data_IF_828598773192
#
_entry.id   IF_828598773192
#
_cell.length_a   1.000
_cell.length_b   1.000
_cell.length_c   1.000
_cell.angle_alpha   90.00
_cell.angle_beta   90.00
_cell.angle_gamma   90.00
#
_symmetry.space_group_name_H-M   'P 1'
#
loop_
_entity.id
_entity.type
_entity.pdbx_description
1 polymer ?
#
# COMPACT_ATOMS: atom_id res chain seq x y z
N UNK A 1 -11.97 -21.32 -30.98
CA UNK A 1 -11.93 -19.90 -29.58
C UNK A 1 -10.81 -20.20 -29.14
N UNK A 2 -9.86 -18.88 -29.77
CA UNK A 2 -8.47 -19.10 -29.39
C UNK A 2 -8.72 -18.21 -28.18
N UNK A 3 -8.45 -18.63 -27.29
CA UNK A 3 -8.28 -17.99 -25.47
C UNK A 3 -7.05 -17.40 -25.60
N UNK A 4 -6.95 -16.14 -25.08
CA UNK A 4 -6.45 -15.16 -25.23
C UNK A 4 -5.58 -15.26 -23.45
N UNK A 5 -4.67 -15.71 -23.28
CA UNK A 5 -3.88 -15.75 -21.79
C UNK A 5 -3.57 -14.03 -21.62
N UNK A 6 -4.19 -13.31 -20.69
CA UNK A 6 -3.46 -12.02 -20.20
C UNK A 6 -2.76 -12.05 -19.42
N UNK A 7 -1.53 -12.50 -18.62
CA UNK A 7 -0.54 -12.55 -17.69
C UNK A 7 -0.77 -11.03 -16.99
N UNK A 8 -1.29 -10.44 -15.65
CA UNK A 8 -0.79 -9.46 -15.06
C UNK A 8 0.14 -9.37 -14.56
N UNK A 9 1.12 -8.45 -15.02
CA UNK A 9 2.22 -8.38 -14.58
C UNK A 9 2.43 -6.95 -13.83
N UNK A 10 2.74 -6.90 -12.76
CA UNK A 10 3.00 -5.88 -11.88
C UNK A 10 3.83 -5.73 -11.84
N UNK A 11 5.00 -4.43 -12.81
CA UNK A 11 5.96 -3.86 -12.93
C UNK A 11 6.09 -2.81 -12.16
N UNK A 12 6.90 -1.72 -11.57
CA UNK A 12 7.51 -0.44 -10.92
C UNK A 12 8.98 0.24 -12.18
N UNK A 13 8.96 -0.71 -13.34
CA UNK A 13 9.75 -0.49 -13.82
C UNK A 13 9.34 0.20 -15.27
N UNK A 14 10.09 1.18 -16.03
CA UNK A 14 9.84 2.09 -16.95
C UNK A 14 10.41 0.92 -18.26
N UNK A 15 11.65 0.50 -18.52
CA UNK A 15 12.00 -0.38 -19.12
C UNK A 15 12.16 -1.60 -18.96
N UNK A 16 10.83 -2.15 -19.54
CA UNK A 16 11.18 -3.79 -18.97
C UNK A 16 10.90 -4.98 -20.63
N UNK A 17 12.03 -4.97 -20.78
CA UNK A 17 12.25 -6.27 -22.27
C UNK A 17 11.64 -7.41 -21.95
N UNK A 18 10.48 -7.84 -21.84
CA UNK A 18 10.07 -8.86 -21.88
C UNK A 18 9.47 -9.84 -22.88
N UNK A 19 10.94 -10.72 -22.99
CA UNK A 19 10.70 -11.85 -23.60
C UNK A 19 9.18 -12.90 -23.98
N UNK A 20 8.23 -11.68 -24.49
CA UNK A 20 7.14 -12.82 -24.59
C UNK A 20 6.63 -13.09 -26.47
N UNK A 21 6.67 -13.89 -26.57
CA UNK A 21 5.81 -14.50 -27.64
C UNK A 21 4.45 -14.39 -27.90
N UNK A 22 4.34 -13.06 -28.35
CA UNK A 22 3.12 -12.42 -28.44
C UNK A 22 2.75 -11.62 -29.61
N UNK A 23 1.47 -12.08 -30.33
CA UNK A 23 1.56 -10.76 -31.70
C UNK A 23 1.07 -9.72 -31.11
N UNK A 24 0.17 -9.00 -29.69
CA UNK A 24 0.59 -7.62 -29.61
C UNK A 24 0.78 -7.31 -27.75
N UNK A 25 1.35 -6.77 -27.74
CA UNK A 25 2.26 -6.04 -26.48
C UNK A 25 1.24 -4.73 -26.00
N UNK A 26 0.47 -4.73 -25.09
CA UNK A 26 -0.07 -3.69 -24.58
C UNK A 26 0.51 -3.05 -23.21
N UNK A 27 1.25 -2.11 -23.36
CA UNK A 27 2.00 -1.55 -21.79
C UNK A 27 0.99 -0.43 -21.26
N UNK A 28 1.51 -0.13 -19.91
CA UNK A 28 0.27 1.02 -19.34
C UNK A 28 0.70 0.85 -17.95
N UNK A 29 0.34 1.70 -17.29
CA UNK A 29 0.45 2.15 -15.63
C UNK A 29 1.76 3.25 -15.74
N UNK A 30 1.30 3.43 -14.07
CA UNK A 30 2.44 4.69 -13.50
C UNK A 30 3.97 4.29 -14.03
N UNK A 31 4.41 3.35 -14.01
CA UNK A 31 5.50 2.99 -14.63
C UNK A 31 5.80 3.24 -15.78
N UNK A 32 5.25 3.57 -16.65
CA UNK A 32 5.43 3.53 -18.10
C UNK A 32 4.47 5.43 -18.42
N UNK A 33 4.37 5.95 -17.71
CA UNK A 33 4.00 7.29 -18.07
C UNK A 33 2.45 7.35 -18.81
N UNK A 34 1.73 6.20 -18.58
CA UNK A 34 0.97 6.04 -19.68
C UNK A 34 -0.18 5.33 -18.47
N UNK A 35 -1.20 6.00 -18.41
CA UNK A 35 -2.53 5.83 -17.53
C UNK A 35 -3.43 4.91 -18.26
N UNK A 36 -3.63 4.82 -19.30
CA UNK A 36 -4.72 3.50 -20.14
C UNK A 36 -4.85 2.90 -18.85
N UNK A 37 -5.96 2.01 -18.84
CA UNK A 37 -7.00 1.01 -18.57
C UNK A 37 -6.24 -0.28 -19.48
N UNK A 38 -6.11 -1.45 -18.89
CA UNK A 38 -6.57 -2.40 -20.04
C UNK A 38 -7.90 -2.25 -19.93
N UNK A 39 -8.01 -3.01 -21.34
CA UNK A 39 -9.63 -3.25 -21.58
C UNK A 39 -10.50 -3.88 -20.66
N UNK A 40 -12.09 -3.96 -20.84
CA UNK A 40 -12.50 -4.23 -19.29
C UNK A 40 -12.98 -5.99 -19.35
N UNK A 41 -12.56 -6.56 -20.52
CA UNK A 41 -12.33 -8.25 -20.68
C UNK A 41 -11.71 -8.36 -20.08
N UNK A 42 -9.80 -7.81 -19.60
CA UNK A 42 -8.81 -8.24 -18.92
C UNK A 42 -8.60 -7.87 -18.17
N UNK A 43 -9.48 -6.73 -17.74
CA UNK A 43 -9.89 -5.73 -16.02
C UNK A 43 -10.53 -7.24 -15.53
N UNK A 44 -11.24 -7.51 -16.14
CA UNK A 44 -12.30 -8.26 -15.27
C UNK A 44 -12.09 -10.26 -15.06
N UNK A 45 -10.83 -10.34 -15.64
CA UNK A 45 -10.21 -11.63 -15.94
C UNK A 45 -9.44 -11.77 -14.49
N UNK A 46 -9.68 -13.01 -13.98
CA UNK A 46 -9.00 -13.85 -12.63
C UNK A 46 -7.30 -13.56 -13.05
N UNK A 47 -6.26 -13.26 -12.26
CA UNK A 47 -4.89 -13.56 -12.05
C UNK A 47 -4.38 -14.59 -12.48
N UNK A 48 -3.80 -14.72 -13.98
CA UNK A 48 -2.89 -16.09 -14.01
C UNK A 48 -1.50 -15.76 -13.10
N UNK A 49 -1.23 -16.63 -12.01
CA UNK A 49 0.20 -17.04 -11.07
C UNK A 49 0.60 -18.29 -11.73
N UNK A 50 0.38 -18.89 -12.68
CA UNK A 50 1.38 -19.98 -13.13
C UNK A 50 2.52 -19.42 -13.95
N UNK A 51 2.85 -18.21 -14.16
CA UNK A 51 3.48 -17.65 -14.84
C UNK A 51 4.85 -17.03 -13.44
N UNK A 52 4.23 -17.16 -12.56
CA UNK A 52 4.93 -16.78 -11.42
C UNK A 52 4.63 -17.91 -10.42
N UNK A 53 5.86 -19.07 -10.51
CA UNK A 53 5.74 -20.38 -9.62
C UNK A 53 6.25 -20.43 -8.44
N UNK A 54 7.00 -19.60 -7.99
CA UNK A 54 7.38 -19.04 -6.68
C UNK A 54 6.61 -18.20 -5.91
N UNK A 55 5.87 -17.04 -6.79
CA UNK A 55 5.04 -16.34 -5.82
C UNK A 55 3.95 -17.24 -5.34
N UNK A 56 3.63 -16.89 -3.90
CA UNK A 56 2.61 -17.60 -3.00
C UNK A 56 1.72 -16.95 -2.74
N UNK A 57 1.01 -15.63 -3.14
CA UNK A 57 -0.04 -14.83 -2.54
C UNK A 57 -0.41 -14.39 -3.71
N UNK A 58 -1.74 -14.17 -3.48
CA UNK A 58 -2.91 -13.53 -4.10
C UNK A 58 -2.66 -12.05 -4.26
N UNK A 59 -3.22 -11.47 -5.76
CA UNK A 59 -2.35 -9.65 -5.69
C UNK A 59 -3.96 -9.15 -6.47
N UNK A 60 -4.52 -8.07 -5.86
CA UNK A 60 -5.63 -7.58 -6.66
C UNK A 60 -6.37 -6.56 -5.96
N UNK A 61 -7.75 -6.12 -6.46
CA UNK A 61 -8.41 -5.39 -6.01
C UNK A 61 -9.78 -5.71 -5.88
N UNK A 62 -10.15 -5.15 -4.18
CA UNK A 62 -11.58 -5.27 -4.24
C UNK A 62 -12.26 -4.07 -5.13
N UNK A 63 -11.91 -2.88 -4.57
CA UNK A 63 -11.84 -1.72 -5.58
C UNK A 63 -11.29 -0.50 -6.21
N UNK A 64 -11.54 -0.04 -6.85
CA UNK A 64 -10.70 1.17 -8.00
C UNK A 64 -11.19 2.49 -7.27
N UNK A 65 -10.00 3.47 -7.54
CA UNK A 65 -10.45 4.51 -7.67
C UNK A 65 -10.48 5.21 -6.19
N UNK A 66 -11.00 5.98 -5.73
CA UNK A 66 -10.57 6.61 -4.30
C UNK A 66 -11.76 8.04 -4.40
N UNK A 67 -12.57 7.96 -3.19
CA UNK A 67 -13.31 9.43 -2.79
C UNK A 67 -12.56 11.06 -2.72
N UNK A 68 -11.42 10.65 -2.73
CA UNK A 68 -10.64 11.51 -2.10
C UNK A 68 -9.44 12.23 -3.57
N UNK A 69 -9.43 13.35 -3.09
CA UNK A 69 -8.55 14.42 -4.20
C UNK A 69 -7.69 15.00 -3.71
N UNK A 70 -6.65 14.35 -3.18
CA UNK A 70 -5.22 14.36 -2.03
C UNK A 70 -4.64 15.02 -3.64
N UNK A 71 -3.61 16.50 -3.30
CA UNK A 71 -3.35 17.40 -4.49
C UNK A 71 -2.04 16.47 -4.68
N UNK A 72 -1.45 15.33 -3.85
CA UNK A 72 0.07 14.59 -4.24
C UNK A 72 -1.03 13.71 -4.74
N UNK A 73 -1.47 12.73 -4.72
CA UNK A 73 -2.02 11.74 -5.50
C UNK A 73 -2.84 11.42 -6.88
N UNK A 74 -2.01 10.28 -7.64
CA UNK A 74 -2.27 10.50 -9.02
C UNK A 74 -3.39 9.56 -8.86
N UNK A 75 -4.03 9.30 -8.01
CA UNK A 75 -5.48 8.07 -8.04
C UNK A 75 -6.83 8.69 -8.64
N UNK A 76 -6.72 9.95 -8.36
CA UNK A 76 -7.72 10.79 -9.16
C UNK A 76 -7.83 10.39 -10.01
N UNK A 77 -6.73 11.07 -10.75
CA UNK A 77 -6.28 11.25 -12.17
C UNK A 77 -6.24 9.89 -12.94
N UNK A 78 -5.63 8.97 -12.63
CA UNK A 78 -5.80 7.60 -12.73
C UNK A 78 -6.90 6.51 -13.01
N UNK A 79 -7.63 6.68 -11.82
CA UNK A 79 -8.28 5.34 -11.71
C UNK A 79 -9.92 6.20 -11.32
N UNK A 80 -9.91 7.39 -11.34
CA UNK A 80 -11.30 8.22 -11.03
C UNK A 80 -12.03 7.84 -9.47
N UNK A 81 -12.82 7.51 -9.37
CA UNK A 81 -14.23 7.90 -8.58
C UNK A 81 -14.30 6.37 -7.94
N UNK A 82 -14.22 6.16 -6.53
CA UNK A 82 -13.96 4.44 -6.33
C UNK A 82 -15.75 4.06 -6.93
N UNK A 83 -14.95 2.45 -6.84
CA UNK A 83 -16.03 1.15 -7.51
C UNK A 83 -15.52 0.26 -7.59
N UNK A 84 -16.45 -0.70 -7.39
CA UNK A 84 -16.59 -2.21 -7.19
C UNK A 84 -15.46 -2.29 -7.92
N UNK A 85 -14.29 -3.86 -7.90
CA UNK A 85 -13.53 -4.23 -9.06
C UNK A 85 -13.72 -5.95 -8.86
N UNK A 86 -13.67 -7.10 -7.76
CA UNK A 86 -13.50 -7.87 -7.51
C UNK A 86 -13.81 -8.13 -6.12
N UNK A 87 -15.09 -9.69 -6.32
CA UNK A 87 -14.88 -10.10 -5.29
C UNK A 87 -13.85 -10.76 -4.88
N UNK A 88 -12.89 -10.82 -3.18
CA UNK A 88 -12.41 -11.67 -2.61
C UNK A 88 -12.02 -13.17 -3.15
N UNK A 89 -13.11 -13.87 -3.29
CA UNK A 89 -13.09 -15.47 -3.91
C UNK A 89 -12.73 -15.01 -5.50
N UNK A 90 -13.13 -14.13 -6.30
CA UNK A 90 -12.13 -14.15 -7.68
C UNK A 90 -10.87 -13.73 -7.61
N UNK A 91 -10.49 -12.91 -6.65
CA UNK A 91 -9.28 -12.64 -6.65
C UNK A 91 -8.19 -13.39 -6.42
N UNK A 92 -8.35 -14.40 -4.96
CA UNK A 92 -7.98 -15.62 -4.71
C UNK A 92 -7.08 -16.53 -5.40
N UNK A 93 -6.38 -16.65 -5.14
CA UNK A 93 -5.22 -17.83 -5.73
C UNK A 93 -5.83 -19.42 -4.83
N UNK A 94 -6.22 -20.41 -6.00
CA UNK A 94 -6.87 -21.25 -5.57
C UNK A 94 -5.53 -21.71 -4.13
N UNK A 95 -4.16 -22.16 -4.78
CA UNK A 95 -3.34 -22.88 -3.56
C UNK A 95 -2.53 -21.95 -2.45
N UNK A 96 -3.33 -20.28 -2.58
CA UNK A 96 -2.62 -19.36 -1.40
C UNK A 96 -4.07 -19.43 -0.62
N UNK A 97 -3.71 -18.96 0.82
CA UNK A 97 -4.85 -18.01 1.86
C UNK A 97 -4.10 -16.83 1.93
N UNK A 98 -2.88 -16.14 1.76
CA UNK A 98 -2.50 -14.99 1.28
C UNK A 98 -3.07 -14.32 0.09
N UNK A 99 -3.63 -13.14 0.68
CA UNK A 99 -4.19 -12.04 -0.44
C UNK A 99 -3.74 -10.50 -0.07
N UNK A 100 -2.98 -10.00 -0.84
CA UNK A 100 -2.64 -8.32 -0.92
C UNK A 100 -3.49 -7.69 -2.05
N UNK A 101 -4.47 -6.61 -1.50
CA UNK A 101 -5.10 -5.51 -2.02
C UNK A 101 -4.18 -4.66 -1.98
N UNK A 102 -4.46 -4.36 -3.54
CA UNK A 102 -3.40 -2.91 -4.32
C UNK A 102 -4.92 -1.84 -3.77
N UNK A 103 -6.37 -2.05 -2.94
CA UNK A 103 -6.96 -0.78 -3.25
C UNK A 103 -6.72 0.74 -2.62
N UNK A 104 -7.12 1.64 -3.11
CA UNK A 104 -6.50 3.40 -2.91
C UNK A 104 -7.31 3.37 -1.36
N UNK A 105 -8.53 3.14 -1.57
CA UNK A 105 -9.44 3.38 -0.79
C UNK A 105 -10.85 2.92 0.06
N UNK A 106 -9.95 1.11 0.08
CA UNK A 106 -11.30 0.42 0.31
C UNK A 106 -12.65 0.56 1.19
N UNK A 107 -12.34 1.49 2.47
CA UNK A 107 -12.75 1.34 3.64
C UNK A 107 -14.50 2.85 3.25
N UNK A 108 -13.93 3.42 1.66
CA UNK A 108 -15.13 4.25 1.57
C UNK A 108 -16.12 3.59 0.47
N UNK A 109 -15.75 2.47 0.92
CA UNK A 109 -16.74 1.94 -0.27
C UNK A 109 -17.89 0.76 0.26
N UNK A 110 -19.40 0.98 0.28
CA UNK A 110 -20.02 -0.23 0.73
C UNK A 110 -19.37 -1.80 0.29
N UNK A 111 -19.80 -1.47 -0.97
CA UNK A 111 -18.99 -2.60 -1.74
C UNK A 111 -17.68 -3.16 -0.71
N UNK A 112 -16.78 -2.19 -0.53
CA UNK A 112 -15.12 -2.91 -0.34
C UNK A 112 -15.80 -3.68 1.54
N UNK A 113 -16.54 -2.60 2.35
CA UNK A 113 -16.76 -2.66 3.63
C UNK A 113 -17.28 -4.24 3.35
N UNK A 114 -18.49 -4.80 2.85
CA UNK A 114 -19.17 -5.86 2.66
C UNK A 114 -18.40 -7.13 2.87
N UNK A 115 -17.14 -7.13 1.40
CA UNK A 115 -15.98 -7.96 1.20
C UNK A 115 -15.37 -7.66 2.58
N UNK A 116 -14.67 -6.93 3.33
CA UNK A 116 -13.91 -7.07 4.03
C UNK A 116 -15.01 -7.88 5.05
N UNK A 117 -16.06 -7.57 5.45
CA UNK A 117 -17.30 -8.51 6.81
C UNK A 117 -17.66 -9.64 6.05
N UNK A 118 -17.28 -10.35 4.85
CA UNK A 118 -17.21 -11.56 4.42
C UNK A 118 -16.17 -12.14 4.88
N UNK A 119 -14.66 -11.77 4.72
CA UNK A 119 -13.45 -12.34 4.90
C UNK A 119 -13.22 -12.39 6.77
N UNK A 120 -13.80 -11.77 7.57
CA UNK A 120 -14.30 -11.83 8.66
C UNK A 120 -13.78 -13.27 9.06
N UNK A 121 -13.18 -13.68 10.16
CA UNK A 121 -12.83 -15.13 10.54
C UNK A 121 -12.66 -16.34 9.52
N UNK A 122 -12.59 -16.07 8.26
CA UNK A 122 -11.94 -16.61 7.63
C UNK A 122 -10.80 -16.94 8.03
N UNK A 123 -10.07 -18.64 7.15
CA UNK A 123 -8.64 -18.66 7.52
C UNK A 123 -8.42 -18.24 6.09
N UNK A 124 -8.17 -16.82 6.06
CA UNK A 124 -7.36 -15.86 5.23
C UNK A 124 -6.40 -15.31 5.05
N UNK A 125 -5.50 -14.24 5.15
CA UNK A 125 -4.52 -13.58 5.70
C UNK A 125 -4.38 -12.40 4.58
N UNK A 126 -4.83 -11.23 5.12
CA UNK A 126 -5.00 -10.10 4.30
C UNK A 126 -3.97 -8.91 3.96
N UNK A 127 -3.64 -8.07 3.51
CA UNK A 127 -2.86 -7.19 3.58
C UNK A 127 -3.70 -6.20 2.43
N UNK A 128 -3.67 -4.80 3.51
CA UNK A 128 -3.87 -3.39 1.87
C UNK A 128 -2.78 -2.60 2.29
N UNK A 129 -2.35 -3.11 0.76
CA UNK A 129 -0.48 -2.52 1.13
C UNK A 129 -0.83 -1.30 0.64
N UNK A 130 -1.42 -0.80 0.39
CA UNK A 130 -2.08 0.62 -0.17
C UNK A 130 -1.96 1.61 0.79
N UNK A 131 -2.58 0.99 2.22
CA UNK A 131 -3.02 1.88 3.31
C UNK A 131 -4.56 1.90 3.33
N UNK A 132 -4.81 1.95 4.82
CA UNK A 132 -6.48 2.45 5.17
C UNK A 132 -6.42 3.91 5.83
N UNK A 133 -7.51 4.50 5.04
CA UNK A 133 -7.77 5.94 5.48
C UNK A 133 -8.22 5.80 6.60
N UNK A 134 -7.42 6.56 8.04
CA UNK A 134 -7.90 6.66 9.25
C UNK A 134 -8.98 7.70 9.57
N UNK A 135 -9.40 8.28 8.55
CA UNK A 135 -11.03 9.37 8.75
C UNK A 135 -12.39 8.75 8.79
N UNK A 136 -12.05 7.11 8.39
CA UNK A 136 -12.95 6.12 8.14
C UNK A 136 -13.27 5.10 9.21
N UNK A 137 -11.84 5.06 9.92
CA UNK A 137 -11.62 3.89 10.97
C UNK A 137 -12.87 4.50 12.30
N UNK A 138 -14.00 4.64 12.38
CA UNK A 138 -14.82 4.19 13.77
C UNK A 138 -14.45 3.51 14.29
N UNK A 139 -15.57 3.21 15.52
CA UNK A 139 -15.37 1.76 16.52
C UNK A 139 -15.99 0.20 15.79
N UNK A 140 -16.90 0.79 14.58
CA UNK A 140 -17.61 0.04 13.73
C UNK A 140 -16.51 -0.62 12.74
N UNK A 141 -16.33 0.13 12.39
CA UNK A 141 -14.81 -0.24 11.11
C UNK A 141 -13.98 -0.91 11.91
N UNK A 142 -13.59 -0.45 13.01
CA UNK A 142 -12.19 -1.20 13.43
C UNK A 142 -12.96 -2.66 14.10
N UNK A 143 -13.83 -2.54 14.36
CA UNK A 143 -14.27 -4.42 14.96
C UNK A 143 -14.57 -5.23 13.43
N UNK A 144 -14.42 -4.56 12.62
CA UNK A 144 -14.55 -5.39 10.89
C UNK A 144 -12.92 -5.81 11.35
N UNK A 145 -12.28 -4.65 10.92
CA UNK A 145 -10.86 -4.86 10.59
C UNK A 145 -10.03 -6.08 11.98
N UNK A 146 -10.27 -5.85 13.06
CA UNK A 146 -10.21 -6.98 14.12
C UNK A 146 -10.25 -8.17 13.72
N UNK A 147 -11.77 -8.59 12.92
CA UNK A 147 -11.91 -9.63 12.65
C UNK A 147 -10.65 -10.78 11.27
N UNK A 148 -10.01 -9.73 10.82
CA UNK A 148 -9.12 -9.93 9.59
C UNK A 148 -8.09 -10.80 10.33
N UNK A 149 -7.51 -11.71 9.49
CA UNK A 149 -5.79 -12.13 9.42
C UNK A 149 -4.75 -11.25 8.80
N UNK A 150 -4.56 -10.76 9.27
CA UNK A 150 -3.02 -9.85 9.10
C UNK A 150 -2.16 -10.64 8.60
N UNK A 151 -1.65 -9.96 6.91
CA UNK A 151 -0.27 -10.97 6.74
C UNK A 151 0.92 -10.77 7.70
N UNK A 152 1.14 -9.23 7.91
CA UNK A 152 1.95 -8.14 9.05
C UNK A 152 1.21 -7.12 9.48
N UNK A 153 1.00 -5.93 8.46
CA UNK A 153 0.39 -4.83 9.59
C UNK A 153 -0.92 -4.42 9.16
N UNK A 154 -1.20 -3.44 10.07
CA UNK A 154 -3.13 -2.83 9.25
C UNK A 154 -2.14 -1.03 9.52
N UNK A 155 -2.13 -0.77 7.91
CA UNK A 155 -1.42 0.23 7.15
C UNK A 155 -2.50 1.13 7.68
N UNK A 156 -1.89 2.78 7.64
CA UNK A 156 -2.54 3.43 8.22
C UNK A 156 -1.84 4.39 6.56
N UNK A 157 -2.32 5.86 7.01
CA UNK A 157 -1.26 6.97 5.87
C UNK A 157 -1.38 8.06 7.18
N UNK A 158 -0.25 8.81 6.86
CA UNK A 158 0.10 10.14 7.60
C UNK A 158 0.55 10.89 7.06
N UNK A 159 0.12 11.54 6.01
CA UNK A 159 0.69 12.22 4.92
C UNK A 159 0.50 13.60 5.22
N UNK A 160 0.01 14.19 6.63
CA UNK A 160 0.19 15.80 6.65
C UNK A 160 0.32 15.41 8.59
N UNK A 161 0.50 16.75 9.18
CA UNK A 161 0.41 17.28 10.16
C UNK A 161 -0.87 16.86 10.67
N UNK A 162 -1.96 17.68 9.64
CA UNK A 162 -3.31 17.44 10.59
C UNK A 162 -4.02 16.07 10.46
N UNK A 163 -3.53 15.00 9.81
CA UNK A 163 -3.37 14.02 10.32
C UNK A 163 -3.36 13.02 11.53
N UNK A 164 -2.59 14.00 12.31
CA UNK A 164 -1.84 13.00 13.67
C UNK A 164 -2.89 12.59 14.42
N UNK A 165 -3.46 13.39 14.76
CA UNK A 165 -4.81 13.29 15.61
C UNK A 165 -6.00 12.11 14.80
N UNK A 166 -5.79 11.94 13.46
CA UNK A 166 -7.20 11.23 13.40
C UNK A 166 -6.43 10.01 13.48
N UNK A 167 -4.94 9.90 12.94
CA UNK A 167 -4.35 8.47 13.20
C UNK A 167 -4.06 7.95 14.41
N UNK A 168 -4.06 8.96 15.26
CA UNK A 168 -3.66 8.55 17.05
C UNK A 168 -5.35 7.60 17.35
N UNK A 169 -6.65 8.47 17.12
CA UNK A 169 -7.69 8.22 17.04
C UNK A 169 -8.17 6.74 16.32
N UNK A 170 -7.73 6.68 15.40
CA UNK A 170 -8.27 5.53 14.08
C UNK A 170 -6.93 4.46 15.46
N UNK A 171 -6.24 4.35 15.29
CA UNK A 171 -5.08 3.26 16.28
C UNK A 171 -5.52 2.89 17.53
N UNK A 172 -6.33 3.96 18.56
CA UNK A 172 -7.11 3.99 19.37
C UNK A 172 -8.24 2.99 19.05
N UNK A 173 -9.35 2.88 18.59
CA UNK A 173 -10.27 2.56 17.88
C UNK A 173 -9.59 1.28 17.57
N UNK A 174 -8.78 0.72 16.91
CA UNK A 174 -8.11 -0.48 16.15
C UNK A 174 -7.99 -1.21 17.88
N UNK A 175 -7.02 -0.56 18.68
CA UNK A 175 -6.38 -1.16 19.89
C UNK A 175 -7.47 -1.69 20.63
N UNK A 176 -8.62 -0.80 21.10
CA UNK A 176 -9.69 -1.37 21.36
C UNK A 176 -10.24 -2.70 20.94
N UNK A 177 -10.50 -2.76 19.59
CA UNK A 177 -11.20 -3.35 18.66
C UNK A 177 -10.45 -4.93 18.80
N UNK A 178 -8.74 -4.71 19.57
CA UNK A 178 -7.96 -6.37 19.88
C UNK A 178 -6.85 -6.24 18.97
N UNK A 179 -6.70 -5.32 17.78
CA UNK A 179 -5.33 -5.38 17.33
C UNK A 179 -4.59 -4.66 17.90
N UNK A 180 -3.70 -5.93 18.08
CA UNK A 180 -1.98 -5.55 18.93
C UNK A 180 -1.41 -4.30 17.77
N UNK A 181 -0.59 -3.46 19.16
CA UNK A 181 -0.06 -2.22 18.73
C UNK A 181 1.14 -2.61 17.46
N UNK A 182 1.81 -4.17 17.94
CA UNK A 182 3.04 -4.33 17.19
C UNK A 182 2.52 -4.53 15.70
N UNK A 183 1.29 -4.49 15.28
CA UNK A 183 0.70 -4.67 13.65
C UNK A 183 0.95 -2.97 13.40
N UNK A 184 0.30 -1.94 14.07
CA UNK A 184 0.03 -0.45 13.50
C UNK A 184 1.54 -0.25 12.85
N UNK A 185 0.85 0.38 11.52
CA UNK A 185 2.26 0.98 10.96
C UNK A 185 1.44 1.87 10.26
N UNK A 186 2.26 3.17 9.85
CA UNK A 186 1.79 3.92 9.15
C UNK A 186 2.88 4.90 8.02
N UNK A 187 2.55 4.85 6.80
CA UNK A 187 3.25 5.61 5.50
C UNK A 187 3.00 7.08 6.44
N UNK A 188 3.86 7.74 5.34
CA UNK A 188 4.26 9.02 5.80
C UNK A 188 5.00 9.60 4.92
N UNK A 189 4.40 10.51 3.85
CA UNK A 189 4.58 11.16 2.61
C UNK A 189 5.22 12.48 2.80
N UNK A 190 6.64 12.15 2.29
CA UNK A 190 7.87 13.09 2.40
C UNK A 190 8.00 14.18 1.40
N UNK A 191 6.68 15.77 1.63
CA UNK A 191 7.07 16.26 0.72
C UNK A 191 7.65 17.61 1.97
N UNK A 192 7.85 17.83 2.79
CA UNK A 192 8.54 18.46 3.63
C UNK A 192 9.25 17.55 4.56
N UNK A 193 10.41 18.04 4.70
CA UNK A 193 11.11 16.60 5.43
C UNK A 193 11.28 17.01 6.83
N UNK A 194 11.14 18.39 7.41
CA UNK A 194 10.94 18.81 8.97
C UNK A 194 9.83 18.31 8.96
N UNK A 195 8.47 17.99 8.42
CA UNK A 195 7.20 18.23 8.70
C UNK A 195 7.19 16.65 9.06
N UNK A 196 7.74 16.14 7.84
CA UNK A 196 7.63 14.53 7.80
C UNK A 196 8.06 13.72 9.25
N UNK A 197 9.25 14.76 9.33
CA UNK A 197 10.69 14.50 10.66
C UNK A 197 9.41 14.04 12.24
N UNK A 198 8.84 15.25 12.16
CA UNK A 198 8.30 15.50 13.80
C UNK A 198 6.82 14.44 13.41
N UNK A 199 6.17 14.37 12.32
CA UNK A 199 4.98 13.45 12.25
C UNK A 199 5.35 11.79 12.46
N UNK A 200 6.50 11.14 11.75
CA UNK A 200 7.41 10.44 12.19
C UNK A 200 7.44 10.26 14.13
N UNK A 201 8.63 10.92 14.54
CA UNK A 201 8.41 10.86 16.11
C UNK A 201 7.07 10.93 17.06
N UNK A 202 5.91 11.88 16.11
CA UNK A 202 4.54 11.41 16.94
C UNK A 202 3.92 10.55 16.58
N UNK A 203 4.07 9.41 15.58
CA UNK A 203 3.52 7.97 15.61
C UNK A 203 4.19 7.33 15.97
N UNK A 204 5.76 7.45 16.15
CA UNK A 204 6.39 6.50 16.89
C UNK A 204 5.69 6.04 18.84
N UNK A 205 5.82 7.58 19.06
CA UNK A 205 5.61 7.65 20.69
C UNK A 205 4.30 7.18 20.62
N UNK A 206 3.22 7.22 19.81
CA UNK A 206 2.00 6.66 20.35
C UNK A 206 1.91 5.25 19.47
N UNK A 207 2.95 4.34 19.61
CA UNK A 207 3.25 3.05 19.19
C UNK A 207 2.84 2.53 17.89
N UNK A 208 2.84 3.39 16.79
CA UNK A 208 2.80 3.02 15.14
C UNK A 208 4.03 3.20 14.74
N UNK A 209 4.32 2.04 13.91
CA UNK A 209 5.73 2.19 13.19
C UNK A 209 5.53 2.85 11.74
N UNK A 210 6.21 4.02 12.10
CA UNK A 210 6.57 4.54 10.39
C UNK A 210 7.20 3.76 9.42
N UNK A 211 6.63 4.59 8.17
CA UNK A 211 7.22 4.17 7.13
C UNK A 211 6.96 5.46 6.39
N UNK A 212 8.22 5.61 5.37
CA UNK A 212 8.51 7.18 5.15
C UNK A 212 8.98 7.08 3.41
N UNK A 213 7.74 7.60 2.68
CA UNK A 213 7.73 7.36 1.15
C UNK A 213 8.31 9.19 1.03
N UNK A 214 9.42 8.93 0.15
CA UNK A 214 9.68 10.21 -0.29
C UNK A 214 8.87 10.90 -1.95
N UNK A 215 8.27 12.03 -1.41
CA UNK A 215 7.00 12.24 -2.20
C UNK A 215 7.96 12.44 -3.90
N UNK A 216 6.93 11.99 -4.89
CA UNK A 216 7.80 11.90 -6.40
C UNK A 216 6.44 12.35 -7.08
N UNK A 217 6.70 13.59 -7.74
CA UNK A 217 5.95 14.26 -8.78
C UNK A 217 5.46 13.89 -9.98
N UNK A 218 4.35 12.92 -9.96
CA UNK A 218 4.11 12.55 -11.01
C UNK A 218 4.22 13.13 -12.89
N UNK A 219 4.50 14.71 -12.52
CA UNK A 219 4.83 15.69 -13.61
C UNK A 219 6.33 15.49 -13.94
N UNK A 220 7.09 14.81 -13.31
CA UNK A 220 8.12 14.90 -13.70
C UNK A 220 9.54 15.13 -12.14
N UNK A 221 8.68 15.71 -11.14
CA UNK A 221 9.90 15.75 -10.10
C UNK A 221 10.34 14.83 -9.54
N UNK A 222 11.90 14.66 -9.66
CA UNK A 222 12.16 13.61 -8.48
C UNK A 222 12.64 14.22 -6.99
N UNK A 223 12.23 13.12 -5.38
CA UNK A 223 11.96 13.40 -4.69
C UNK A 223 13.77 14.39 -4.13
N UNK A 224 13.78 15.17 -3.22
CA UNK A 224 15.39 15.30 -3.04
C UNK A 224 16.17 14.79 -2.03
N UNK A 225 17.34 15.02 -2.60
CA UNK A 225 18.73 14.24 -1.84
C UNK A 225 18.44 14.13 -0.02
N UNK A 226 17.85 14.91 0.80
CA UNK A 226 16.92 14.80 2.20
C UNK A 226 16.19 14.24 2.31
N UNK A 227 14.88 14.11 1.23
CA UNK A 227 13.94 13.26 1.39
C UNK A 227 14.12 11.81 1.21
N UNK A 228 15.02 11.49 0.48
CA UNK A 228 15.42 10.14 0.29
C UNK A 228 16.73 9.64 1.63
N UNK A 229 17.52 11.10 1.99
CA UNK A 229 18.37 10.31 2.90
C UNK A 229 17.41 10.13 4.56
N UNK A 230 15.85 10.74 4.70
CA UNK A 230 14.83 10.91 5.52
C UNK A 230 14.51 9.51 5.77
N UNK A 231 14.28 9.06 4.15
CA UNK A 231 13.49 7.77 4.56
C UNK A 231 14.50 7.00 4.74
N UNK A 232 15.63 6.74 4.00
CA UNK A 232 16.67 5.40 4.48
C UNK A 232 17.11 5.51 5.89
N UNK A 233 17.03 6.09 6.63
CA UNK A 233 17.55 6.72 8.11
C UNK A 233 16.15 5.57 9.01
N UNK A 234 15.05 6.62 8.93
CA UNK A 234 13.50 5.80 9.21
C UNK A 234 13.70 4.25 8.72
N UNK A 235 13.46 4.10 7.39
CA UNK A 235 12.79 2.35 7.37
C UNK A 235 13.86 1.50 7.49
N UNK A 236 15.20 1.94 8.00
CA UNK A 236 15.87 1.06 7.84
C UNK A 236 16.42 0.91 10.21
N UNK A 237 15.46 0.08 10.50
CA UNK A 237 15.26 0.27 12.08
C UNK A 237 16.50 0.20 12.92
N UNK A 238 17.42 -0.56 12.43
CA UNK A 238 18.53 -0.57 12.94
C UNK A 238 18.98 1.28 13.42
N UNK A 239 19.09 2.20 11.83
CA UNK A 239 19.67 3.36 12.14
C UNK A 239 18.83 4.14 13.08
N UNK A 240 17.46 3.92 12.76
CA UNK A 240 16.36 4.75 13.85
C UNK A 240 16.22 4.26 14.71
N UNK A 241 16.80 3.28 15.42
CA UNK A 241 17.25 2.99 16.67
C UNK A 241 18.31 3.50 17.38
N UNK A 242 19.51 4.16 16.76
CA UNK A 242 20.37 3.68 17.11
C UNK A 242 21.19 5.04 17.28
N UNK A 243 20.61 5.99 16.31
CA UNK A 243 21.21 7.08 15.61
C UNK A 243 20.05 8.14 15.80
N UNK A 244 19.86 8.98 16.08
CA UNK A 244 19.19 10.81 16.12
C UNK A 244 19.44 11.50 14.46
N UNK A 245 18.40 12.13 14.29
CA UNK A 245 18.38 12.68 12.74
C UNK A 245 19.69 13.34 12.49
N UNK A 246 20.19 14.28 13.26
CA UNK A 246 20.66 14.88 13.25
C UNK A 246 22.76 14.45 13.13
N UNK A 247 22.85 12.89 13.86
CA UNK A 247 23.80 12.28 13.60
C UNK A 247 23.80 11.30 12.50
N UNK A 248 22.55 11.12 11.68
CA UNK A 248 22.78 10.16 11.26
C UNK A 248 23.60 10.89 9.63
N UNK A 249 24.43 9.50 9.50
CA UNK A 249 25.47 9.21 8.34
C UNK A 249 24.94 8.37 7.37
N UNK A 250 24.91 8.69 6.00
CA UNK A 250 24.38 7.63 4.98
C UNK A 250 25.83 6.81 5.11
N UNK A 251 27.44 7.12 5.53
CA UNK A 251 28.19 6.05 5.55
C UNK A 251 28.01 5.00 6.44
N UNK A 252 27.52 5.72 7.67
CA UNK A 252 26.81 5.18 8.84
C UNK A 252 26.17 3.71 8.39
N UNK A 253 25.44 4.00 7.52
CA UNK A 253 23.78 3.58 7.57
C UNK A 253 24.23 2.06 6.68
N UNK A 254 25.64 2.53 5.77
CA UNK A 254 25.89 1.39 4.45
C UNK A 254 26.89 0.63 5.60
N UNK A 255 27.46 0.85 6.28
CA UNK A 255 28.78 0.06 7.43
C UNK A 255 27.29 -0.96 8.15
N UNK A 256 26.56 -0.76 8.69
CA UNK A 256 25.30 -1.43 9.19
C UNK A 256 24.55 -2.60 8.26
N UNK A 257 24.70 -2.71 6.94
CA UNK A 257 24.61 -3.35 6.20
C UNK A 257 25.38 -4.45 5.66
N UNK A 258 26.82 -4.34 5.55
CA UNK A 258 27.95 -5.28 6.02
C UNK A 258 28.53 -5.98 6.64
N UNK A 259 27.43 -5.65 8.03
CA UNK A 259 28.08 -6.58 9.76
C UNK A 259 26.89 -7.52 9.36
N UNK A 260 26.77 -8.22 8.86
CA UNK A 260 26.21 -9.38 8.76
C UNK A 260 25.99 -10.44 7.73
#
# INVERSE_FOLDING_TARGET
MTGYIYPKAFTFTADFDIPVNADEIITGGTGYKDYRSLPPEVEVTAPDYSIYPNYTRAIGFLTRGCVRECPWCIVPRKEGHIRPAARWEDVRCPDSREIVFLDNNVLASDFGLEQIDRMGGRKIWVDFNQGLDARLIAPQIAGLLARLRWIRFVRLSCDTSAMLPVVEQAAYYLREAGVARSRLWAYVLVQDVEDAHQRMLALRDIGITPFVQPYRDYDGGEPSEDQRKLARWINVKAAFNSCRWEDYDEATGRKMKHGR
#
